data_IF_232433030307
#
_entry.id   IF_232433030307
#
_cell.length_a   1.000
_cell.length_b   1.000
_cell.length_c   1.000
_cell.angle_alpha   90.00
_cell.angle_beta   90.00
_cell.angle_gamma   90.00
#
_symmetry.space_group_name_H-M   'P 1'
#
loop_
_entity.id
_entity.type
_entity.pdbx_description
1 polymer ?
#
# COMPACT_ATOMS: atom_id res chain seq x y z
N UNK A 1 -43.29 -86.74 20.24
CA UNK A 1 -42.74 -85.76 19.64
C UNK A 1 -42.13 -84.16 20.59
N UNK A 2 -41.12 -84.16 21.38
CA UNK A 2 -40.36 -82.71 21.46
C UNK A 2 -39.04 -83.21 22.36
N UNK A 3 -38.28 -83.09 21.57
CA UNK A 3 -36.74 -83.20 22.11
C UNK A 3 -36.33 -81.78 22.20
N UNK A 4 -35.72 -81.05 23.49
CA UNK A 4 -35.26 -79.59 23.47
C UNK A 4 -34.28 -79.47 23.10
N UNK A 5 -33.20 -79.35 21.90
CA UNK A 5 -32.24 -79.64 21.33
C UNK A 5 -31.17 -78.65 21.81
N UNK A 6 -29.69 -78.61 22.38
CA UNK A 6 -28.50 -78.24 22.78
C UNK A 6 -28.26 -76.79 21.69
N UNK A 7 -29.02 -75.77 22.28
CA UNK A 7 -28.95 -74.97 22.25
C UNK A 7 -29.09 -73.46 23.09
N UNK A 8 -28.08 -73.91 24.22
CA UNK A 8 -27.75 -72.96 25.07
C UNK A 8 -26.01 -72.71 25.27
N UNK A 9 -25.62 -73.28 24.30
CA UNK A 9 -24.02 -73.39 24.34
C UNK A 9 -23.33 -72.58 23.66
N UNK A 10 -24.50 -71.97 22.41
CA UNK A 10 -24.23 -71.39 21.14
C UNK A 10 -23.91 -69.76 20.91
N UNK A 11 -24.29 -69.51 22.27
CA UNK A 11 -24.39 -68.01 22.48
C UNK A 11 -23.69 -66.81 23.34
N UNK A 12 -22.88 -68.11 24.05
CA UNK A 12 -22.16 -67.60 24.81
C UNK A 12 -20.57 -67.04 24.22
N UNK A 13 -20.17 -67.72 23.33
CA UNK A 13 -18.80 -67.79 22.30
C UNK A 13 -18.87 -66.79 21.44
N UNK A 14 -20.17 -66.44 21.12
CA UNK A 14 -20.36 -65.47 19.69
C UNK A 14 -19.98 -63.74 20.59
N UNK A 15 -20.26 -63.81 21.78
CA UNK A 15 -20.48 -62.63 22.53
C UNK A 15 -18.92 -62.15 22.92
N UNK A 16 -17.90 -63.06 23.47
CA UNK A 16 -16.26 -63.07 23.62
C UNK A 16 -15.43 -62.56 22.53
N UNK A 17 -15.93 -62.99 21.03
CA UNK A 17 -15.27 -62.60 20.34
C UNK A 17 -15.78 -61.67 19.23
N UNK A 18 -16.45 -60.85 19.72
CA UNK A 18 -16.91 -59.27 19.24
C UNK A 18 -16.03 -58.71 20.40
N UNK A 19 -16.09 -58.78 21.54
CA UNK A 19 -15.30 -57.75 22.81
C UNK A 19 -13.39 -57.89 22.61
N UNK A 20 -13.38 -59.20 21.87
CA UNK A 20 -11.63 -59.34 21.82
C UNK A 20 -10.81 -58.39 20.62
N UNK A 21 -12.28 -58.15 19.68
CA UNK A 21 -11.88 -57.30 18.11
C UNK A 21 -12.21 -55.97 18.16
N UNK A 22 -12.47 -55.29 19.59
CA UNK A 22 -12.46 -53.51 19.72
C UNK A 22 -11.25 -53.32 20.98
N UNK A 23 -10.45 -53.95 21.21
CA UNK A 23 -9.05 -53.98 21.97
C UNK A 23 -7.97 -53.45 21.09
N UNK A 24 -8.73 -53.63 19.89
CA UNK A 24 -7.04 -53.55 19.26
C UNK A 24 -6.25 -52.67 17.79
N UNK A 25 -7.20 -51.65 17.90
CA UNK A 25 -6.23 -49.89 17.96
C UNK A 25 -6.51 -49.01 18.77
N UNK A 26 -6.21 -49.19 19.52
CA UNK A 26 -5.41 -48.07 20.17
C UNK A 26 -4.01 -47.87 19.15
N UNK A 27 -4.90 -47.18 17.81
CA UNK A 27 -3.73 -46.58 17.35
C UNK A 27 -3.43 -45.17 18.66
N UNK A 28 -2.28 -45.79 18.97
CA UNK A 28 -1.41 -43.73 18.82
C UNK A 28 -1.74 -43.28 17.96
N UNK A 29 -2.39 -42.34 18.32
CA UNK A 29 -3.08 -40.88 17.25
C UNK A 29 -1.18 -40.50 17.78
N UNK A 30 -0.48 -40.38 17.50
CA UNK A 30 0.89 -39.85 16.81
C UNK A 30 0.03 -38.44 16.88
N UNK A 31 -0.21 -37.59 17.96
CA UNK A 31 -0.70 -36.59 17.77
C UNK A 31 0.84 -35.27 17.05
N UNK A 32 0.75 -35.63 15.70
CA UNK A 32 2.01 -34.83 15.16
C UNK A 32 2.04 -33.44 15.94
N UNK A 33 3.16 -33.27 16.15
CA UNK A 33 4.14 -31.79 16.73
C UNK A 33 3.21 -30.76 15.09
N UNK A 34 2.16 -29.78 15.92
CA UNK A 34 1.90 -29.07 15.27
C UNK A 34 2.54 -27.80 15.62
N UNK A 35 2.66 -26.76 14.05
CA UNK A 35 2.99 -25.59 14.09
C UNK A 35 1.66 -24.50 14.28
N UNK A 36 1.84 -24.19 15.69
CA UNK A 36 0.79 -23.54 16.00
C UNK A 36 0.62 -22.09 16.22
N UNK A 37 1.83 -21.65 15.53
CA UNK A 37 1.43 -20.09 15.59
C UNK A 37 1.75 -19.39 16.73
N UNK A 38 1.74 -17.98 17.25
CA UNK A 38 1.69 -17.57 18.13
C UNK A 38 1.02 -18.06 19.82
N UNK A 39 1.52 -17.99 20.79
CA UNK A 39 0.88 -18.78 22.33
C UNK A 39 -0.32 -17.87 22.15
N UNK A 40 -0.76 -18.33 22.85
CA UNK A 40 -2.46 -17.78 23.51
C UNK A 40 -3.02 -18.26 24.40
N UNK A 41 -3.79 -17.78 25.45
CA UNK A 41 -4.32 -18.38 26.29
C UNK A 41 -5.78 -19.24 25.99
N UNK A 42 -6.18 -19.77 27.34
CA UNK A 42 -7.22 -20.53 27.28
C UNK A 42 -7.39 -21.74 25.77
N UNK A 43 -5.82 -22.43 25.36
CA UNK A 43 -5.65 -22.33 23.83
C UNK A 43 -5.48 -24.14 24.47
N UNK A 44 -6.50 -25.24 24.04
CA UNK A 44 -5.69 -26.51 23.96
C UNK A 44 -4.35 -26.79 23.17
N UNK A 45 -2.92 -27.22 23.89
CA UNK A 45 -2.18 -27.25 23.36
C UNK A 45 -1.69 -29.13 23.69
N UNK A 46 -1.45 -30.31 22.34
CA UNK A 46 -0.84 -31.37 23.21
C UNK A 46 1.14 -31.42 22.77
N UNK A 47 1.24 -32.17 23.91
CA UNK A 47 2.64 -32.35 23.98
C UNK A 47 3.50 -32.64 22.61
N UNK A 48 4.38 -31.67 21.97
CA UNK A 48 5.10 -31.57 21.23
C UNK A 48 4.50 -30.47 19.97
N UNK A 49 3.83 -29.67 19.87
CA UNK A 49 2.96 -28.32 19.41
C UNK A 49 3.90 -27.09 19.81
N UNK A 50 4.25 -26.73 18.60
CA UNK A 50 5.57 -25.55 18.46
C UNK A 50 4.41 -24.26 18.30
N UNK A 51 4.74 -23.51 19.87
CA UNK A 51 4.12 -21.46 19.20
C UNK A 51 5.25 -21.02 19.19
N UNK A 52 4.97 -19.49 19.08
CA UNK A 52 5.84 -18.40 19.44
C UNK A 52 5.54 -17.74 19.98
N UNK A 53 6.34 -16.64 21.20
CA UNK A 53 5.95 -16.02 21.78
C UNK A 53 7.51 -15.29 22.08
N UNK A 54 7.02 -13.71 21.92
CA UNK A 54 7.98 -12.77 22.25
C UNK A 54 9.27 -13.13 21.40
N UNK A 55 8.67 -13.37 19.96
CA UNK A 55 9.79 -13.81 19.15
C UNK A 55 10.81 -14.84 19.10
N UNK A 56 10.49 -15.44 20.11
CA UNK A 56 11.38 -17.08 20.38
C UNK A 56 10.35 -18.60 20.21
N UNK A 57 10.82 -19.60 19.88
CA UNK A 57 9.85 -20.97 19.78
C UNK A 57 9.55 -21.44 20.83
N UNK A 58 8.85 -22.46 20.91
CA UNK A 58 8.39 -23.46 22.62
C UNK A 58 7.86 -24.62 21.95
N UNK A 59 8.50 -25.31 22.67
CA UNK A 59 7.85 -27.21 22.62
C UNK A 59 7.09 -27.24 23.33
N UNK A 60 5.28 -27.62 23.62
CA UNK A 60 4.74 -28.14 24.17
C UNK A 60 5.87 -29.39 24.99
N UNK A 61 5.75 -29.39 26.31
CA UNK A 61 5.98 -30.44 26.87
C UNK A 61 5.33 -31.33 27.04
N UNK A 62 4.02 -31.18 27.70
CA UNK A 62 2.57 -31.45 28.44
C UNK A 62 1.37 -31.35 27.62
N UNK A 63 0.62 -31.96 27.43
CA UNK A 63 -0.67 -31.42 26.92
C UNK A 63 -1.73 -30.95 27.93
N UNK A 64 -2.11 -29.80 27.52
CA UNK A 64 -3.01 -28.67 28.85
C UNK A 64 -3.76 -27.66 27.87
N UNK A 65 -4.54 -27.72 29.03
CA UNK A 65 -5.12 -25.80 27.82
C UNK A 65 -4.49 -24.85 28.75
N UNK A 66 -3.74 -23.81 28.32
CA UNK A 66 -3.40 -22.42 28.18
C UNK A 66 -3.96 -22.17 29.40
N UNK A 67 -3.46 -20.96 30.14
CA UNK A 67 -4.50 -19.95 31.22
C UNK A 67 -3.71 -18.63 31.40
N UNK A 68 -4.05 -17.69 31.62
CA UNK A 68 -3.65 -16.32 31.34
C UNK A 68 -2.76 -16.67 32.03
N UNK A 69 -0.76 -16.19 32.80
CA UNK A 69 -0.06 -16.53 33.49
C UNK A 69 0.48 -18.08 33.44
N UNK A 70 0.33 -18.06 32.34
CA UNK A 70 1.01 -19.66 31.98
C UNK A 70 1.59 -19.64 30.64
N UNK A 71 2.45 -18.12 30.31
CA UNK A 71 3.29 -18.25 28.83
C UNK A 71 4.23 -18.90 29.18
N UNK A 72 4.56 -19.30 27.79
CA UNK A 72 5.83 -20.23 27.46
C UNK A 72 6.95 -19.83 28.13
N UNK A 73 7.80 -19.02 28.69
CA UNK A 73 8.84 -18.58 29.29
C UNK A 73 8.40 -19.04 30.67
N UNK A 74 7.76 -18.32 31.11
CA UNK A 74 6.61 -18.27 32.65
C UNK A 74 6.24 -19.53 33.39
N UNK A 75 6.38 -20.71 32.62
CA UNK A 75 5.70 -22.46 32.94
C UNK A 75 6.88 -23.46 32.36
N UNK A 76 8.05 -23.64 32.99
CA UNK A 76 9.02 -24.47 32.25
C UNK A 76 8.97 -25.51 32.28
N UNK A 77 7.87 -26.03 33.13
CA UNK A 77 7.51 -27.38 33.27
C UNK A 77 7.03 -27.98 32.21
N UNK A 78 5.62 -27.49 30.97
CA UNK A 78 5.11 -27.41 30.23
C UNK A 78 5.36 -26.98 28.96
N UNK A 79 6.71 -26.18 29.27
CA UNK A 79 6.95 -25.73 27.58
C UNK A 79 8.49 -25.85 27.77
N UNK A 80 9.15 -25.98 26.85
CA UNK A 80 10.74 -25.96 26.56
C UNK A 80 11.19 -25.42 25.22
N UNK A 81 12.00 -24.48 25.40
CA UNK A 81 12.34 -23.31 24.47
C UNK A 81 13.63 -23.57 23.28
N UNK A 82 13.00 -23.72 22.18
CA UNK A 82 13.68 -24.35 21.05
C UNK A 82 15.47 -23.64 20.51
N UNK A 83 16.39 -24.45 20.63
CA UNK A 83 17.33 -24.37 20.52
C UNK A 83 17.47 -23.67 18.65
N UNK A 84 17.94 -22.70 18.85
CA UNK A 84 18.14 -21.96 17.71
C UNK A 84 19.01 -22.43 16.83
N UNK A 85 17.70 -22.87 15.48
CA UNK A 85 18.43 -22.39 14.11
C UNK A 85 17.40 -21.61 13.20
N UNK A 86 18.24 -20.75 12.60
CA UNK A 86 17.61 -19.69 12.36
C UNK A 86 17.10 -19.69 11.06
N UNK A 87 15.75 -20.82 10.95
CA UNK A 87 14.50 -20.48 10.38
C UNK A 87 14.34 -18.38 10.06
N UNK A 88 13.96 -18.05 8.66
CA UNK A 88 13.65 -16.30 8.85
C UNK A 88 12.13 -16.85 9.74
N UNK A 89 12.15 -15.33 10.39
CA UNK A 89 10.75 -15.16 10.52
C UNK A 89 9.23 -15.79 9.51
N UNK A 90 8.81 -16.49 9.49
CA UNK A 90 7.39 -15.87 9.06
C UNK A 90 7.00 -14.70 8.65
N UNK A 91 7.10 -14.04 7.59
CA UNK A 91 7.44 -12.80 6.75
C UNK A 91 5.58 -12.30 7.49
N UNK A 92 5.47 -11.47 8.49
CA UNK A 92 4.41 -10.86 8.91
C UNK A 92 3.08 -10.51 7.92
N UNK A 93 2.50 -11.25 7.56
CA UNK A 93 0.94 -11.04 6.56
C UNK A 93 1.26 -9.76 6.00
N UNK A 94 2.04 -9.40 4.88
CA UNK A 94 1.90 -8.11 4.54
C UNK A 94 1.14 -6.83 4.86
N UNK A 95 1.38 -6.19 5.39
CA UNK A 95 0.78 -5.35 6.21
C UNK A 95 -0.30 -4.64 5.61
N UNK A 96 -1.89 -5.17 5.53
CA UNK A 96 -3.13 -5.23 5.06
C UNK A 96 -3.39 -3.92 4.87
N UNK A 97 -3.26 -3.00 3.49
CA UNK A 97 -3.22 -1.49 3.71
C UNK A 97 -4.39 -0.60 3.49
N UNK A 98 -4.96 -1.33 5.23
CA UNK A 98 -6.36 -1.00 5.17
C UNK A 98 -6.46 -1.63 6.69
N UNK A 99 -7.95 -0.83 6.99
CA UNK A 99 -8.53 -0.67 8.28
C UNK A 99 -9.20 -2.78 8.50
N UNK A 100 -9.24 -3.47 9.29
CA UNK A 100 -10.09 -4.44 9.72
C UNK A 100 -10.93 -4.77 10.32
N UNK A 101 -12.27 -5.38 9.74
CA UNK A 101 -13.24 -5.00 11.08
C UNK A 101 -13.68 -6.55 11.22
N UNK A 102 -13.87 -6.92 12.27
CA UNK A 102 -14.31 -8.12 12.64
C UNK A 102 -15.00 -8.28 13.37
N UNK A 103 -15.84 -9.59 13.02
CA UNK A 103 -17.33 -9.65 14.01
C UNK A 103 -17.99 -9.72 14.97
N UNK A 104 -16.65 -10.17 15.95
CA UNK A 104 -16.72 -11.00 17.47
C UNK A 104 -15.57 -9.57 17.47
N UNK A 105 -15.89 -9.95 19.02
CA UNK A 105 -14.84 -9.41 20.14
C UNK A 105 -13.22 -9.91 19.96
N UNK A 106 -12.01 -8.76 20.77
CA UNK A 106 -10.83 -9.85 20.65
C UNK A 106 -10.35 -9.96 19.20
N UNK A 107 -11.07 -9.28 17.88
CA UNK A 107 -10.38 -9.55 16.87
C UNK A 107 -10.67 -11.09 15.95
N UNK A 108 -11.56 -11.44 16.77
CA UNK A 108 -12.18 -12.70 16.79
C UNK A 108 -13.50 -12.79 15.19
N UNK A 109 -14.05 -13.60 15.04
CA UNK A 109 -14.94 -14.43 13.96
C UNK A 109 -14.71 -14.27 12.45
N UNK A 110 -15.23 -13.73 11.88
CA UNK A 110 -14.94 -12.93 10.13
C UNK A 110 -14.12 -11.93 10.09
N UNK A 111 -13.66 -11.66 9.57
CA UNK A 111 -12.64 -10.54 9.35
C UNK A 111 -12.78 -9.98 8.03
N UNK A 112 -12.89 -8.52 7.57
CA UNK A 112 -12.90 -7.70 6.38
C UNK A 112 -12.18 -6.94 5.98
N UNK A 113 -10.99 -6.57 5.15
CA UNK A 113 -10.58 -5.33 5.62
C UNK A 113 -10.77 -4.54 4.31
N UNK A 114 -10.67 -3.09 4.74
CA UNK A 114 -11.21 -2.04 3.95
C UNK A 114 -9.84 -0.92 3.93
N UNK A 115 -9.84 -0.61 2.59
CA UNK A 115 -8.97 0.62 2.66
C UNK A 115 -9.22 1.70 2.91
N UNK A 116 -8.48 3.00 2.63
CA UNK A 116 -8.98 4.55 2.52
C UNK A 116 -10.47 4.87 1.92
N UNK A 117 -11.78 5.07 2.16
CA UNK A 117 -12.90 5.51 1.60
C UNK A 117 -14.11 5.87 2.60
N UNK A 118 -15.09 5.97 1.86
CA UNK A 118 -16.49 6.26 2.59
C UNK A 118 -17.41 5.32 1.79
N UNK A 119 -17.99 4.35 2.91
CA UNK A 119 -18.62 3.19 2.69
C UNK A 119 -20.25 3.25 3.19
N UNK A 120 -21.04 3.36 2.49
CA UNK A 120 -22.15 2.99 2.70
C UNK A 120 -22.96 1.53 2.84
N UNK A 121 -24.07 1.48 3.34
CA UNK A 121 -24.18 -0.20 3.95
C UNK A 121 -24.24 -0.96 2.93
N UNK A 122 -24.44 -0.43 1.27
CA UNK A 122 -25.17 -1.19 -0.12
C UNK A 122 -23.76 -1.70 -0.15
N UNK A 123 -22.40 -0.73 -0.07
CA UNK A 123 -20.71 -0.81 -0.02
C UNK A 123 -20.51 -1.76 1.07
N UNK A 124 -20.34 -1.18 2.10
CA UNK A 124 -20.32 -2.25 3.24
C UNK A 124 -20.78 -4.20 2.98
N UNK A 125 -22.62 -3.98 2.65
CA UNK A 125 -22.41 -4.92 2.24
C UNK A 125 -21.95 -6.04 1.14
N UNK A 126 -21.67 -5.48 0.17
CA UNK A 126 -20.87 -5.89 -0.80
C UNK A 126 -19.35 -6.37 -1.06
N UNK A 127 -18.94 -5.94 0.43
CA UNK A 127 -17.56 -6.38 0.77
C UNK A 127 -17.55 -7.41 1.37
N UNK A 128 -18.93 -7.97 1.91
CA UNK A 128 -19.35 -8.86 2.94
C UNK A 128 -19.08 -8.38 4.51
N UNK A 129 -19.40 -6.60 4.41
CA UNK A 129 -19.77 -6.60 6.03
C UNK A 129 -21.45 -6.21 6.29
N UNK A 130 -21.74 -7.26 6.82
CA UNK A 130 -23.26 -6.91 7.20
C UNK A 130 -23.36 -5.55 8.27
N UNK A 131 -24.76 -5.09 7.98
CA UNK A 131 -25.43 -4.39 9.01
C UNK A 131 -25.31 -4.65 10.06
N UNK A 132 -25.34 -3.96 11.13
CA UNK A 132 -25.02 -4.31 12.52
C UNK A 132 -24.43 -5.22 12.79
N UNK A 133 -22.72 -5.38 12.66
CA UNK A 133 -22.26 -6.52 12.77
C UNK A 133 -20.82 -6.41 13.35
N UNK A 134 -20.12 -5.27 13.62
CA UNK A 134 -18.73 -5.22 13.86
C UNK A 134 -18.73 -4.77 15.67
N UNK A 135 -17.69 -6.08 16.01
CA UNK A 135 -17.26 -6.14 17.49
C UNK A 135 -16.37 -5.49 17.84
N UNK A 136 -15.18 -5.41 16.50
CA UNK A 136 -14.02 -5.16 17.06
C UNK A 136 -13.17 -4.74 15.75
N UNK A 137 -12.13 -3.84 15.72
CA UNK A 137 -11.37 -3.20 14.75
C UNK A 137 -10.08 -2.91 15.04
N UNK A 138 -9.55 -3.56 14.17
CA UNK A 138 -8.04 -3.29 13.56
C UNK A 138 -7.50 -1.88 12.73
N UNK A 139 -6.65 -0.53 13.23
CA UNK A 139 -6.65 0.19 12.53
C UNK A 139 -4.91 0.05 12.19
N UNK A 140 -4.24 0.86 11.49
CA UNK A 140 -3.05 1.19 11.36
C UNK A 140 -3.00 2.29 11.59
N UNK A 141 -1.48 2.46 12.14
CA UNK A 141 -0.99 3.10 13.03
C UNK A 141 -1.27 4.91 12.06
N UNK A 142 -1.65 5.55 12.73
CA UNK A 142 -2.58 7.12 12.35
C UNK A 142 -3.43 7.07 11.50
N UNK A 143 -4.37 5.85 11.12
CA UNK A 143 -5.45 5.99 10.46
C UNK A 143 -6.63 6.12 11.31
N UNK A 144 -7.27 6.96 10.85
CA UNK A 144 -8.81 7.09 11.91
C UNK A 144 -10.16 6.47 11.14
N UNK A 145 -10.94 6.06 11.78
CA UNK A 145 -11.78 5.04 11.38
C UNK A 145 -13.66 5.86 11.66
N UNK A 146 -14.50 6.63 10.64
CA UNK A 146 -15.31 6.99 11.38
C UNK A 146 -16.71 6.25 11.31
N UNK A 147 -17.04 5.32 12.14
CA UNK A 147 -18.12 4.57 12.36
C UNK A 147 -19.35 5.35 12.45
N UNK A 148 -20.32 4.82 11.76
CA UNK A 148 -21.87 6.01 11.92
C UNK A 148 -22.74 4.91 11.92
N UNK A 149 -23.87 4.89 13.09
CA UNK A 149 -25.12 4.19 13.41
C UNK A 149 -26.03 4.12 12.37
N UNK A 150 -26.24 5.07 11.11
CA UNK A 150 -27.27 5.14 10.22
C UNK A 150 -26.45 5.21 8.95
N UNK A 151 -26.84 4.27 7.95
CA UNK A 151 -26.63 4.52 6.53
C UNK A 151 -26.45 6.21 5.84
N UNK A 152 -25.64 6.77 5.16
CA UNK A 152 -25.08 7.55 4.47
C UNK A 152 -24.73 8.18 5.49
N UNK A 153 -23.62 7.90 6.29
CA UNK A 153 -22.87 9.15 7.76
C UNK A 153 -23.95 9.31 8.27
N UNK A 154 -24.98 8.76 8.51
CA UNK A 154 -25.81 9.41 9.62
C UNK A 154 -26.21 8.85 11.20
N UNK A 155 -26.67 9.69 12.05
CA UNK A 155 -26.79 8.86 13.52
C UNK A 155 -26.06 9.47 14.42
N UNK A 156 -25.64 8.91 15.33
CA UNK A 156 -24.54 8.44 16.27
C UNK A 156 -22.83 7.78 15.08
N UNK A 157 -22.03 8.94 15.97
CA UNK A 157 -20.92 8.73 15.22
C UNK A 157 -20.01 8.45 16.32
N UNK A 158 -18.98 7.17 15.74
CA UNK A 158 -18.12 6.46 16.89
C UNK A 158 -16.50 6.39 16.28
N UNK A 159 -15.37 7.19 16.57
CA UNK A 159 -14.42 7.48 16.45
C UNK A 159 -13.52 6.70 17.02
N UNK A 160 -12.30 6.11 16.04
CA UNK A 160 -11.34 4.85 16.40
C UNK A 160 -9.92 5.32 15.51
N UNK A 161 -8.76 5.64 16.50
CA UNK A 161 -7.36 5.99 15.78
C UNK A 161 -6.27 5.00 16.52
N UNK A 162 -6.82 3.64 16.92
CA UNK A 162 -6.16 2.50 16.83
C UNK A 162 -6.87 1.48 17.55
N UNK A 163 -6.32 0.37 17.03
CA UNK A 163 -6.86 -0.78 16.95
C UNK A 163 -7.91 -0.89 18.44
N UNK A 164 -9.00 -1.16 18.08
CA UNK A 164 -9.89 -1.89 19.47
C UNK A 164 -10.32 -3.28 19.91
N UNK A 165 -9.78 -3.55 20.33
CA UNK A 165 -10.55 -5.52 20.33
C UNK A 165 -11.96 -5.18 21.16
N UNK A 166 -12.63 -4.14 21.78
CA UNK A 166 -13.82 -4.01 21.96
C UNK A 166 -14.18 -2.66 21.95
N UNK A 167 -15.81 -2.64 20.87
CA UNK A 167 -16.09 -1.21 20.51
C UNK A 167 -16.81 -0.40 21.18
N UNK A 168 -17.33 -1.29 22.34
CA UNK A 168 -18.05 -0.58 23.29
C UNK A 168 -19.62 -1.13 23.42
N UNK A 169 -20.33 -0.64 24.14
CA UNK A 169 -22.14 -1.46 24.29
C UNK A 169 -22.49 -0.55 23.45
N UNK A 170 -22.20 0.70 23.29
CA UNK A 170 -22.65 1.71 22.01
C UNK A 170 -23.12 1.40 21.36
N UNK A 171 -21.33 0.94 20.20
CA UNK A 171 -21.16 1.39 18.90
C UNK A 171 -21.37 -0.56 18.27
N UNK A 172 -21.31 -1.17 19.31
CA UNK A 172 -21.57 -2.79 18.94
C UNK A 172 -22.45 -3.61 18.00
N UNK A 173 -22.51 -3.61 16.95
CA UNK A 173 -23.43 -4.04 16.04
C UNK A 173 -24.54 -3.12 15.81
N UNK A 174 -23.71 -1.66 15.85
CA UNK A 174 -24.28 -0.86 15.00
C UNK A 174 -23.88 -0.14 13.86
N UNK A 175 -23.10 -0.52 13.46
CA UNK A 175 -22.27 0.13 12.43
C UNK A 175 -23.30 -0.10 10.92
N UNK A 176 -23.78 0.74 10.54
CA UNK A 176 -24.21 1.13 8.76
C UNK A 176 -23.43 1.67 7.52
N UNK A 177 -22.51 2.52 8.42
CA UNK A 177 -21.72 3.26 7.23
C UNK A 177 -20.16 3.61 8.11
N UNK A 178 -19.08 3.64 7.38
CA UNK A 178 -17.74 4.07 7.57
C UNK A 178 -17.04 5.14 7.44
N UNK A 179 -16.33 5.96 7.51
CA UNK A 179 -15.01 6.24 6.24
C UNK A 179 -13.81 6.37 7.14
N UNK A 180 -12.93 5.75 6.30
CA UNK A 180 -11.76 5.37 6.56
C UNK A 180 -10.85 6.37 6.15
N UNK A 181 -9.77 7.47 6.76
CA UNK A 181 -8.88 7.87 6.49
C UNK A 181 -7.96 7.63 7.32
N UNK A 182 -7.07 7.84 5.87
CA UNK A 182 -5.26 7.96 6.52
C UNK A 182 -5.04 9.51 7.44
N UNK A 183 -5.39 9.44 8.84
CA UNK A 183 -4.63 10.57 9.60
C UNK A 183 -3.26 10.53 9.94
N UNK A 184 -2.77 9.48 9.59
CA UNK A 184 -1.17 9.91 9.71
C UNK A 184 -0.30 11.05 9.29
N UNK A 185 -1.04 11.13 8.25
CA UNK A 185 -1.04 12.81 7.05
C UNK A 185 -2.29 13.87 7.63
N UNK A 186 -2.04 14.39 9.26
CA UNK A 186 -2.95 15.54 9.46
C UNK A 186 -2.83 16.52 8.91
N UNK A 187 -2.45 16.95 7.44
CA UNK A 187 -2.63 18.13 7.17
C UNK A 187 -4.17 17.99 6.29
N UNK A 188 -4.82 19.27 6.64
CA UNK A 188 -6.00 19.77 5.72
C UNK A 188 -5.60 19.43 4.08
N UNK A 189 -6.00 18.89 3.50
CA UNK A 189 -6.73 18.77 1.63
C UNK A 189 -6.85 20.66 1.38
N UNK A 190 -5.24 20.75 1.08
CA UNK A 190 -5.51 22.09 0.60
C UNK A 190 -5.72 22.82 -0.82
N UNK A 191 -5.61 21.44 -1.35
CA UNK A 191 -5.83 21.67 -3.27
C UNK A 191 -5.60 19.98 -3.75
N UNK A 192 -6.57 19.78 -4.72
CA UNK A 192 -6.53 18.55 -5.33
C UNK A 192 -7.00 18.61 -6.83
N UNK A 193 -6.81 17.57 -7.59
CA UNK A 193 -6.99 17.53 -9.26
C UNK A 193 -7.44 15.99 -9.06
N UNK A 194 -8.59 15.52 -8.85
CA UNK A 194 -9.36 14.04 -8.89
C UNK A 194 -9.82 13.60 -10.78
N UNK A 195 -9.40 14.52 -11.45
CA UNK A 195 -9.57 14.21 -12.89
C UNK A 195 -10.89 13.51 -13.01
N UNK A 196 -12.04 14.29 -12.56
CA UNK A 196 -13.20 13.57 -12.64
C UNK A 196 -14.32 14.58 -13.83
N UNK A 197 -13.85 15.57 -14.24
CA UNK A 197 -14.48 16.35 -15.22
C UNK A 197 -13.97 15.59 -16.88
N UNK A 198 -14.40 16.26 -17.65
CA UNK A 198 -14.37 15.73 -19.12
C UNK A 198 -13.58 16.33 -19.92
N UNK A 199 -12.74 17.28 -19.15
CA UNK A 199 -11.02 17.12 -19.93
C UNK A 199 -10.53 17.59 -18.76
N UNK A 200 -9.03 18.45 -18.89
CA UNK A 200 -7.78 19.08 -18.16
C UNK A 200 -8.43 20.42 -17.70
N UNK A 201 -8.43 20.37 -16.53
CA UNK A 201 -9.32 22.05 -15.76
C UNK A 201 -7.62 22.76 -16.08
N UNK A 202 -8.07 23.70 -16.93
CA UNK A 202 -7.23 24.94 -17.28
C UNK A 202 -6.94 25.86 -16.45
N UNK A 203 -7.64 26.22 -14.97
CA UNK A 203 -7.62 26.38 -13.99
C UNK A 203 -6.65 26.07 -13.15
N UNK A 204 -6.59 24.55 -13.20
CA UNK A 204 -4.98 24.10 -12.63
C UNK A 204 -3.60 23.72 -13.15
N UNK A 205 -4.31 23.11 -14.19
CA UNK A 205 -2.76 22.96 -15.51
C UNK A 205 -3.05 24.03 -16.97
N UNK A 206 -1.35 24.03 -17.25
CA UNK A 206 -1.03 24.59 -18.55
C UNK A 206 -0.20 22.99 -19.20
N UNK A 207 0.00 24.06 -20.21
CA UNK A 207 0.95 22.62 -21.08
C UNK A 207 2.28 23.31 -21.72
N UNK A 208 3.17 22.46 -21.49
CA UNK A 208 4.52 22.11 -22.50
C UNK A 208 3.95 21.93 -23.41
N UNK A 209 4.47 22.39 -24.67
CA UNK A 209 4.34 22.61 -26.27
C UNK A 209 5.58 21.92 -27.28
N UNK A 210 5.72 21.53 -28.30
CA UNK A 210 6.89 21.19 -28.74
C UNK A 210 8.58 20.25 -27.84
N UNK A 211 9.89 20.49 -28.54
CA UNK A 211 10.72 19.69 -28.21
C UNK A 211 11.38 20.35 -27.03
N UNK A 212 11.09 21.96 -26.51
CA UNK A 212 12.01 22.49 -25.70
C UNK A 212 13.39 23.05 -26.26
N UNK A 213 14.54 23.25 -25.29
CA UNK A 213 15.64 23.68 -25.85
C UNK A 213 16.03 22.08 -25.86
N UNK A 214 17.38 21.64 -26.49
CA UNK A 214 18.00 20.40 -26.81
C UNK A 214 17.28 19.17 -26.53
N UNK A 215 15.76 19.08 -26.92
CA UNK A 215 15.13 17.88 -26.22
C UNK A 215 14.83 18.10 -24.67
N UNK A 216 14.45 19.30 -24.51
CA UNK A 216 14.27 19.54 -22.88
C UNK A 216 15.21 19.63 -22.22
N UNK A 217 16.58 19.49 -22.65
CA UNK A 217 17.77 19.58 -21.71
C UNK A 217 18.54 18.10 -21.90
N UNK A 218 17.59 17.10 -22.00
CA UNK A 218 17.69 16.16 -22.17
C UNK A 218 17.89 14.85 -23.14
N UNK A 219 17.75 15.53 -24.60
CA UNK A 219 17.72 15.07 -25.83
C UNK A 219 16.92 14.05 -25.90
N UNK A 220 15.87 14.55 -25.14
CA UNK A 220 14.17 13.71 -25.20
C UNK A 220 13.84 13.76 -27.06
N UNK A 221 12.52 12.81 -27.10
CA UNK A 221 12.69 12.78 -29.20
C UNK A 221 10.95 12.98 -28.91
N UNK A 222 10.40 12.94 -28.15
CA UNK A 222 8.86 13.68 -28.71
C UNK A 222 8.68 15.02 -28.27
N UNK A 223 7.25 15.66 -29.43
CA UNK A 223 6.92 16.59 -29.62
C UNK A 223 6.06 16.33 -28.65
N UNK A 224 5.51 17.38 -27.79
CA UNK A 224 4.57 17.59 -26.88
C UNK A 224 3.35 18.44 -27.29
N UNK A 225 2.70 17.76 -27.16
CA UNK A 225 1.54 18.39 -27.75
C UNK A 225 -0.01 18.51 -26.51
N UNK A 226 -1.25 19.58 -26.82
CA UNK A 226 -2.06 19.21 -26.05
C UNK A 226 -3.55 18.76 -26.89
N UNK A 227 -3.12 17.64 -27.87
CA UNK A 227 -3.83 16.70 -28.76
C UNK A 227 -5.15 16.07 -27.76
N UNK A 228 -5.71 15.93 -27.83
CA UNK A 228 -6.17 14.32 -27.18
C UNK A 228 -6.12 13.22 -27.33
N UNK A 229 -5.24 12.82 -28.51
CA UNK A 229 -4.27 11.92 -28.45
C UNK A 229 -2.93 11.52 -27.45
N UNK A 230 -2.88 12.64 -27.00
CA UNK A 230 -1.84 12.51 -25.64
C UNK A 230 -1.73 12.91 -24.25
N UNK A 231 -3.02 13.61 -24.29
CA UNK A 231 -3.43 14.10 -22.77
C UNK A 231 -5.04 14.01 -23.19
N UNK A 232 -5.77 13.61 -22.11
CA UNK A 232 -7.17 13.41 -21.82
C UNK A 232 -7.86 12.80 -20.27
N UNK A 233 -8.98 13.67 -20.12
CA UNK A 233 -9.65 13.25 -18.74
C UNK A 233 -10.63 12.29 -19.36
N UNK A 234 -10.04 10.92 -18.68
CA UNK A 234 -11.46 9.92 -19.13
C UNK A 234 -11.16 9.13 -17.46
N UNK A 235 -12.63 8.22 -17.60
CA UNK A 235 -12.88 7.07 -16.44
C UNK A 235 -11.59 7.36 -15.19
N UNK A 236 -12.36 8.87 -14.57
CA UNK A 236 -11.81 9.41 -13.35
C UNK A 236 -9.97 9.54 -13.19
N UNK A 237 -9.45 9.54 -14.80
CA UNK A 237 -7.97 9.62 -15.09
C UNK A 237 -7.37 10.44 -15.52
N UNK A 238 -6.38 11.59 -15.19
CA UNK A 238 -5.80 11.96 -16.76
C UNK A 238 -4.83 11.00 -17.06
N UNK A 239 -5.19 10.78 -18.31
CA UNK A 239 -4.26 9.83 -19.27
C UNK A 239 -3.00 10.99 -20.20
N UNK A 240 -2.16 10.36 -20.15
CA UNK A 240 -0.89 10.98 -20.56
C UNK A 240 -0.06 9.96 -21.55
N UNK A 241 -0.63 9.27 -23.31
CA UNK A 241 -0.06 8.71 -24.10
C UNK A 241 0.58 9.01 -24.69
N UNK A 242 2.17 8.73 -24.72
CA UNK A 242 2.84 8.53 -25.80
C UNK A 242 2.66 7.47 -26.95
N UNK A 243 2.82 8.29 -28.35
CA UNK A 243 2.69 7.92 -29.36
C UNK A 243 3.74 7.55 -29.78
N UNK A 244 3.75 6.62 -31.02
CA UNK A 244 4.95 6.62 -32.23
C UNK A 244 4.02 7.05 -33.63
N UNK A 245 4.29 8.18 -34.13
CA UNK A 245 3.59 9.15 -35.29
C UNK A 245 4.70 10.09 -35.13
N UNK A 246 4.85 10.57 -36.70
CA UNK A 246 5.40 11.78 -37.29
C UNK A 246 4.44 12.82 -37.01
N UNK A 247 5.10 13.72 -36.25
CA UNK A 247 4.38 14.70 -35.92
C UNK A 247 5.78 15.99 -35.81
N UNK A 248 5.25 17.51 -35.99
CA UNK A 248 6.28 18.13 -35.91
C UNK A 248 7.93 18.55 -35.82
N UNK A 249 7.73 17.15 -36.87
CA UNK A 249 9.76 17.11 -36.96
C UNK A 249 9.87 16.09 -35.77
N UNK A 250 9.09 15.24 -35.49
CA UNK A 250 9.73 14.07 -34.32
C UNK A 250 8.73 12.86 -35.05
N UNK A 251 9.48 11.89 -34.31
CA UNK A 251 8.88 10.02 -34.59
C UNK A 251 8.03 10.03 -33.46
N UNK A 252 7.56 10.70 -32.52
CA UNK A 252 7.17 10.40 -31.42
C UNK A 252 6.44 11.63 -30.99
N UNK A 253 4.99 11.69 -30.32
CA UNK A 253 4.28 13.11 -29.31
C UNK A 253 4.04 12.15 -28.03
N UNK A 254 3.63 13.01 -26.97
CA UNK A 254 3.08 12.83 -26.06
C UNK A 254 2.92 14.32 -25.06
N UNK A 255 2.29 14.42 -23.73
CA UNK A 255 2.37 15.62 -23.28
C UNK A 255 2.96 15.47 -21.56
N UNK A 256 3.27 16.94 -21.67
CA UNK A 256 3.81 17.51 -20.82
C UNK A 256 2.66 19.10 -20.38
N UNK A 257 2.53 18.26 -18.81
CA UNK A 257 1.65 19.55 -18.32
C UNK A 257 2.07 20.24 -16.47
N UNK A 258 1.70 21.28 -16.28
CA UNK A 258 2.28 21.82 -15.57
C UNK A 258 1.19 22.46 -14.76
N UNK A 259 1.45 23.37 -13.30
CA UNK A 259 0.97 23.94 -12.54
C UNK A 259 1.25 25.22 -12.38
N UNK A 260 2.12 25.66 -13.54
CA UNK A 260 2.98 26.87 -13.13
C UNK A 260 2.00 28.15 -13.10
N UNK A 261 2.05 29.16 -12.25
CA UNK A 261 1.05 30.29 -12.65
C UNK A 261 -0.55 29.99 -12.05
N UNK A 262 -0.61 29.25 -11.82
CA UNK A 262 -1.65 28.64 -11.30
C UNK A 262 -2.24 28.01 -9.94
N UNK A 263 -1.09 27.01 -9.75
CA UNK A 263 -0.76 26.52 -8.57
C UNK A 263 0.64 26.29 -8.29
N UNK A 264 0.72 26.94 -6.88
CA UNK A 264 2.42 26.50 -6.13
C UNK A 264 2.57 26.39 -4.51
N UNK A 265 3.11 25.20 -4.22
CA UNK A 265 2.88 25.16 -2.52
C UNK A 265 4.56 24.87 -2.42
N UNK A 266 4.85 25.70 -1.25
CA UNK A 266 5.79 25.28 -0.34
C UNK A 266 5.64 24.85 0.96
N UNK A 267 6.35 23.46 1.40
CA UNK A 267 5.68 22.20 2.13
C UNK A 267 4.57 21.73 1.98
N UNK A 268 4.30 20.58 2.66
CA UNK A 268 2.94 19.81 2.73
C UNK A 268 3.44 18.41 2.31
N UNK A 269 2.27 17.48 2.29
CA UNK A 269 2.46 16.47 1.81
C UNK A 269 1.64 16.49 0.16
N UNK A 270 2.54 15.81 -0.85
CA UNK A 270 2.14 16.35 -1.84
C UNK A 270 2.17 14.66 -2.67
N UNK A 271 1.03 14.15 -2.75
CA UNK A 271 1.20 12.76 -3.10
C UNK A 271 -0.12 12.40 -4.57
N UNK A 272 0.31 11.39 -5.59
CA UNK A 272 -0.58 11.02 -6.99
C UNK A 272 -0.76 9.66 -6.98
N UNK A 273 -1.72 9.16 -7.06
CA UNK A 273 -2.15 7.99 -7.43
C UNK A 273 -1.88 7.50 -8.76
N UNK A 274 -0.88 6.71 -9.21
CA UNK A 274 -0.49 6.67 -11.24
C UNK A 274 -0.02 5.33 -11.22
N UNK A 275 -0.56 4.76 -12.20
CA UNK A 275 -0.41 3.48 -12.69
C UNK A 275 0.48 3.80 -13.85
N UNK A 276 1.93 3.14 -13.95
CA UNK A 276 2.82 3.81 -14.78
C UNK A 276 2.60 2.59 -16.28
N UNK A 277 2.83 3.26 -17.25
CA UNK A 277 3.15 1.88 -18.68
C UNK A 277 4.58 0.23 -18.07
N UNK A 278 3.55 -0.44 -18.44
CA UNK A 278 4.23 -1.80 -17.94
C UNK A 278 4.08 -2.66 -19.30
N UNK A 279 5.64 -3.56 -19.28
CA UNK A 279 6.05 -4.59 -20.41
C UNK A 279 7.15 -4.25 -21.01
N UNK A 280 7.27 -3.95 -22.04
CA UNK A 280 8.62 -3.25 -22.67
C UNK A 280 8.40 -2.19 -23.31
N UNK A 281 9.08 -1.37 -22.07
CA UNK A 281 9.23 0.22 -21.81
C UNK A 281 10.77 0.90 -22.56
N UNK A 282 11.58 0.31 -22.89
CA UNK A 282 12.82 0.61 -23.32
C UNK A 282 12.69 2.10 -23.74
N UNK A 283 13.02 2.54 -23.56
CA UNK A 283 12.98 4.33 -23.98
C UNK A 283 11.81 5.11 -23.67
N UNK A 284 10.94 4.63 -22.61
CA UNK A 284 9.72 5.28 -21.63
C UNK A 284 10.24 5.82 -20.61
N UNK A 285 9.81 6.86 -20.61
CA UNK A 285 10.05 7.97 -19.25
C UNK A 285 9.10 8.72 -18.56
N UNK A 286 8.31 7.95 -17.60
CA UNK A 286 7.20 8.75 -16.83
C UNK A 286 8.03 9.51 -15.48
N UNK A 287 7.50 10.69 -15.33
CA UNK A 287 7.51 11.27 -14.29
C UNK A 287 6.85 12.00 -13.34
N UNK A 288 6.86 12.39 -12.27
CA UNK A 288 5.83 13.36 -11.60
C UNK A 288 6.91 14.03 -10.59
N UNK A 289 6.92 14.94 -10.64
CA UNK A 289 8.04 16.32 -10.19
C UNK A 289 7.64 17.33 -10.20
N UNK A 290 8.52 18.15 -9.46
CA UNK A 290 8.46 20.07 -9.01
C UNK A 290 9.16 20.59 -9.70
N UNK A 291 9.24 22.16 -9.84
CA UNK A 291 10.28 22.76 -10.24
C UNK A 291 9.59 24.41 -9.11
N UNK A 292 11.00 24.81 -9.00
CA UNK A 292 11.12 26.34 -8.39
C UNK A 292 10.27 27.27 -9.48
N UNK A 293 9.45 27.78 -8.52
CA UNK A 293 8.37 28.63 -9.08
C UNK A 293 8.98 30.20 -9.34
N UNK A 294 10.06 30.15 -9.30
CA UNK A 294 11.01 31.37 -9.55
C UNK A 294 12.19 31.05 -11.12
N UNK A 295 12.18 29.72 -11.67
CA UNK A 295 12.82 29.06 -12.61
C UNK A 295 12.76 30.46 -13.85
N UNK A 296 12.02 31.36 -13.66
CA UNK A 296 12.33 32.56 -15.25
C UNK A 296 13.15 33.26 -14.88
N UNK A 297 13.43 33.51 -13.62
CA UNK A 297 14.67 34.49 -12.66
C UNK A 297 15.59 34.43 -12.35
N UNK A 298 15.82 32.57 -11.92
CA UNK A 298 17.19 32.16 -11.64
C UNK A 298 17.40 30.93 -12.76
N UNK A 299 16.96 30.80 -13.19
CA UNK A 299 16.88 29.38 -14.43
C UNK A 299 17.14 28.37 -13.54
N UNK A 300 17.11 26.81 -14.06
CA UNK A 300 17.92 25.56 -13.62
C UNK A 300 19.28 25.51 -13.51
N UNK A 301 20.02 25.00 -12.27
CA UNK A 301 19.33 24.51 -11.21
C UNK A 301 18.90 25.30 -10.14
N UNK A 302 19.21 26.47 -10.46
CA UNK A 302 19.39 27.70 -9.21
C UNK A 302 17.68 27.46 -8.27
N UNK A 303 16.66 27.05 -8.98
CA UNK A 303 15.75 27.21 -8.57
C UNK A 303 14.97 25.94 -8.18
N UNK A 304 15.75 24.86 -8.05
CA UNK A 304 15.65 23.93 -7.38
C UNK A 304 14.61 22.75 -8.21
N UNK A 305 14.48 21.17 -8.20
CA UNK A 305 13.71 20.30 -8.28
C UNK A 305 13.54 19.48 -7.47
N UNK A 306 12.60 18.66 -7.64
CA UNK A 306 12.04 17.58 -6.91
C UNK A 306 11.05 17.01 -7.31
N UNK A 307 11.94 15.95 -7.95
CA UNK A 307 11.34 14.39 -8.79
C UNK A 307 10.59 13.64 -7.45
N UNK A 308 9.35 13.57 -7.63
CA UNK A 308 8.78 12.59 -6.54
C UNK A 308 8.65 10.84 -7.25
N UNK A 309 8.41 10.32 -8.36
CA UNK A 309 8.75 9.71 -9.11
C UNK A 309 9.11 9.88 -10.39
N UNK A 310 10.07 9.23 -10.68
CA UNK A 310 10.42 8.93 -11.94
C UNK A 310 11.19 7.65 -12.19
N UNK A 311 10.68 7.11 -13.82
CA UNK A 311 11.07 5.82 -14.15
C UNK A 311 11.53 5.73 -15.75
N UNK A 312 12.78 5.07 -15.79
CA UNK A 312 13.46 4.47 -16.92
C UNK A 312 13.19 2.99 -17.15
N UNK A 313 12.32 2.73 -18.50
CA UNK A 313 12.83 1.59 -19.64
C UNK A 313 12.08 0.19 -18.49
N UNK A 314 12.42 -0.96 -18.47
CA UNK A 314 11.90 -1.98 -17.62
C UNK A 314 12.28 -1.95 -16.26
N UNK A 315 12.70 -0.64 -15.59
CA UNK A 315 13.30 -0.81 -13.97
C UNK A 315 12.07 -1.28 -12.93
N UNK A 316 12.86 -2.22 -12.02
CA UNK A 316 11.55 -2.82 -11.44
C UNK A 316 11.77 -1.36 -10.11
N UNK A 317 12.29 -0.45 -9.90
CA UNK A 317 12.45 0.22 -9.28
C UNK A 317 11.89 1.87 -9.97
N UNK A 318 11.43 2.73 -8.74
CA UNK A 318 11.54 4.34 -8.93
C UNK A 318 12.34 5.11 -8.33
N UNK A 319 12.92 6.21 -9.06
CA UNK A 319 13.95 6.90 -8.50
C UNK A 319 12.82 8.51 -8.07
N UNK A 320 13.93 8.52 -6.98
CA UNK A 320 13.20 9.96 -6.06
C UNK A 320 14.45 10.68 -5.77
N UNK A 321 14.56 11.86 -6.44
CA UNK A 321 15.06 13.00 -6.43
C UNK A 321 15.22 14.39 -6.39
N UNK A 322 16.76 14.75 -5.59
CA UNK A 322 16.37 16.69 -5.80
C UNK A 322 17.51 16.89 -6.51
N UNK A 323 17.55 18.32 -7.26
CA UNK A 323 18.55 18.86 -8.01
C UNK A 323 18.55 20.27 -7.61
N UNK A 324 19.63 20.86 -7.32
CA UNK A 324 20.13 22.31 -7.37
C UNK A 324 21.19 22.75 -7.40
N UNK A 325 21.52 24.33 -6.73
CA UNK A 325 22.96 24.93 -7.24
C UNK A 325 23.88 24.14 -5.83
N UNK A 326 24.97 24.12 -6.22
CA UNK A 326 25.81 24.17 -4.90
C UNK A 326 26.74 25.00 -5.01
N UNK A 327 26.43 26.29 -4.93
CA UNK A 327 27.33 27.49 -5.28
C UNK A 327 27.73 27.59 -6.36
N UNK A 328 27.05 27.81 -7.53
CA UNK A 328 27.60 27.58 -8.92
C UNK A 328 28.42 26.00 -9.51
N UNK A 329 28.21 25.54 -8.51
CA UNK A 329 28.08 24.21 -9.63
C UNK A 329 26.29 23.12 -9.19
N UNK A 330 26.20 22.65 -10.08
CA UNK A 330 25.08 21.36 -10.19
C UNK A 330 25.29 20.08 -9.24
N UNK A 331 24.30 20.48 -8.25
CA UNK A 331 24.15 18.73 -7.48
C UNK A 331 22.59 18.28 -7.47
N UNK A 332 22.96 16.89 -7.26
CA UNK A 332 21.94 16.32 -6.85
C UNK A 332 21.92 14.96 -5.78
N UNK A 333 20.67 14.75 -5.17
CA UNK A 333 20.76 13.43 -4.39
C UNK A 333 19.50 13.18 -4.80
N UNK A 334 20.04 11.34 -4.69
CA UNK A 334 18.65 10.78 -4.99
C UNK A 334 18.71 9.13 -4.52
N UNK A 335 17.42 8.44 -4.79
CA UNK A 335 17.89 6.74 -3.99
C UNK A 335 16.64 6.14 -4.84
N UNK A 336 16.15 5.05 -4.82
CA UNK A 336 15.80 4.66 -5.69
C UNK A 336 14.78 3.51 -4.67
N UNK A 337 13.17 3.13 -4.76
CA UNK A 337 12.68 2.15 -4.16
C UNK A 337 13.43 0.98 -4.02
N UNK A 338 12.07 0.26 -3.41
CA UNK A 338 12.27 -1.40 -3.75
C UNK A 338 11.27 -1.60 -5.26
N UNK A 339 11.13 -2.62 -5.44
CA UNK A 339 10.59 -3.85 -6.83
C UNK A 339 9.42 -3.58 -6.55
N UNK A 340 8.51 -2.55 -7.54
CA UNK A 340 6.97 -2.42 -7.59
C UNK A 340 6.50 -3.05 -8.94
N UNK A 341 5.36 -3.56 -8.52
CA UNK A 341 4.39 -4.09 -9.33
C UNK A 341 3.72 -3.00 -10.62
N UNK A 342 4.39 -2.62 -11.18
CA UNK A 342 4.10 -1.47 -12.26
C UNK A 342 2.83 -1.84 -13.19
N UNK A 343 2.04 -2.88 -13.00
CA UNK A 343 0.71 -3.52 -13.71
C UNK A 343 -0.06 -3.15 -13.00
N UNK A 344 -0.02 -2.22 -11.67
CA UNK A 344 -1.20 -1.30 -10.43
C UNK A 344 -0.76 -0.27 -10.57
N UNK A 345 -1.97 0.18 -10.06
CA UNK A 345 -1.89 1.91 -9.20
C UNK A 345 -0.86 1.78 -8.19
N UNK A 346 0.25 2.89 -7.75
CA UNK A 346 0.87 2.85 -6.48
C UNK A 346 0.82 4.56 -6.36
N UNK A 347 0.48 4.87 -4.80
CA UNK A 347 0.30 6.48 -4.70
C UNK A 347 2.31 6.68 -4.61
N UNK A 348 2.37 7.58 -4.88
CA UNK A 348 3.91 8.44 -4.92
C UNK A 348 3.68 9.56 -4.14
N UNK A 349 4.86 9.90 -3.15
CA UNK A 349 4.63 10.96 -2.47
C UNK A 349 5.84 11.74 -1.89
N UNK A 350 5.64 12.74 -1.64
CA UNK A 350 6.92 13.67 -1.05
C UNK A 350 5.68 13.92 0.61
N UNK A 351 6.46 14.15 1.68
CA UNK A 351 6.47 14.45 2.37
C UNK A 351 7.86 16.30 2.70
N UNK A 352 7.34 16.92 2.81
CA UNK A 352 8.60 18.16 2.51
C UNK A 352 8.21 19.34 3.67
N UNK A 353 8.81 19.32 4.84
CA UNK A 353 8.95 20.68 5.76
C UNK A 353 10.18 21.35 5.54
N UNK A 354 10.15 22.49 6.66
CA UNK A 354 11.33 23.19 6.42
C UNK A 354 12.12 22.68 6.53
N UNK A 355 12.84 21.19 7.17
CA UNK A 355 13.72 20.44 7.76
C UNK A 355 14.20 19.33 6.62
N UNK A 356 12.91 18.58 6.16
CA UNK A 356 13.83 17.60 5.42
C UNK A 356 12.49 17.41 4.43
N UNK A 357 12.54 16.64 3.34
CA UNK A 357 12.17 15.97 1.94
C UNK A 357 12.09 14.49 2.02
N UNK A 358 10.82 13.70 2.12
CA UNK A 358 10.97 12.45 2.49
C UNK A 358 10.05 11.90 1.41
N UNK A 359 10.31 10.72 0.76
CA UNK A 359 9.94 10.22 -0.57
C UNK A 359 9.58 8.91 -0.20
N UNK A 360 7.75 8.58 -0.77
CA UNK A 360 7.02 7.54 -0.36
C UNK A 360 6.81 6.86 -1.51
N UNK A 361 7.00 5.21 -1.89
CA UNK A 361 6.02 4.86 -2.53
C UNK A 361 4.77 3.71 -1.65
N UNK A 362 3.32 4.18 -1.95
CA UNK A 362 2.99 3.05 -1.00
C UNK A 362 2.85 3.24 0.57
N UNK A 363 3.12 4.31 1.00
CA UNK A 363 3.47 5.07 2.58
C UNK A 363 5.06 4.06 2.97
N UNK A 364 5.71 3.29 2.20
CA UNK A 364 6.99 2.67 2.33
C UNK A 364 8.29 3.55 1.96
N UNK A 365 8.66 4.85 3.31
CA UNK A 365 9.92 5.69 2.82
C UNK A 365 10.81 4.77 2.11
N UNK A 366 11.22 5.76 1.09
CA UNK A 366 12.51 5.04 0.63
C UNK A 366 13.95 5.90 0.22
N UNK A 367 13.44 7.36 0.23
CA UNK A 367 14.53 8.08 0.83
C UNK A 367 13.90 9.31 1.31
N UNK A 368 14.92 10.17 1.67
CA UNK A 368 15.00 11.44 2.58
C UNK A 368 16.21 12.33 2.73
N UNK A 369 16.15 13.85 2.96
CA UNK A 369 17.24 14.63 2.52
C UNK A 369 16.86 15.59 3.96
N UNK A 370 18.28 16.33 3.88
CA UNK A 370 18.06 17.30 5.26
C UNK A 370 18.10 18.50 4.54
N UNK A 371 17.33 19.31 4.77
CA UNK A 371 17.20 21.07 4.12
C UNK A 371 17.04 21.84 4.99
N UNK A 372 17.62 21.73 6.49
CA UNK A 372 17.22 22.60 7.64
C UNK A 372 18.62 23.71 7.43
N UNK A 373 17.68 25.06 7.30
CA UNK A 373 18.45 25.88 7.17
C UNK A 373 19.58 26.08 6.02
N UNK A 374 19.49 25.38 5.12
CA UNK A 374 19.85 25.31 3.85
C UNK A 374 21.30 24.25 3.76
N UNK A 375 21.72 23.65 4.86
CA UNK A 375 22.49 22.66 5.14
C UNK A 375 22.96 21.81 3.64
N UNK A 376 23.77 21.66 2.96
CA UNK A 376 24.39 21.16 1.75
C UNK A 376 24.07 22.30 0.28
N UNK A 377 23.72 23.82 1.33
CA UNK A 377 23.25 24.64 0.24
C UNK A 377 22.12 24.34 -0.31
N UNK A 378 20.63 24.12 0.15
CA UNK A 378 19.70 23.50 -0.21
C UNK A 378 18.79 24.73 -0.27
N UNK A 379 18.71 26.02 0.10
CA UNK A 379 17.68 26.86 0.59
C UNK A 379 16.86 27.17 -0.72
N UNK A 380 17.12 26.34 -1.97
CA UNK A 380 16.10 26.21 -3.22
C UNK A 380 14.70 25.77 -2.68
N UNK A 381 14.75 24.66 -1.95
CA UNK A 381 14.33 23.62 -1.14
C UNK A 381 13.23 24.58 0.04
N UNK A 382 13.55 26.08 0.23
CA UNK A 382 12.38 26.94 0.86
C UNK A 382 11.31 27.57 0.18
N UNK A 383 11.88 27.82 -0.72
CA UNK A 383 10.66 28.62 -1.91
C UNK A 383 9.73 27.95 -2.55
N UNK A 384 8.47 28.31 -2.84
CA UNK A 384 7.71 27.76 -3.92
C UNK A 384 7.74 26.82 -5.17
N UNK A 385 7.25 25.99 -5.35
CA UNK A 385 7.20 24.71 -6.48
C UNK A 385 6.11 24.73 -7.34
N UNK A 386 6.34 24.27 -8.03
CA UNK A 386 4.71 23.69 -9.19
C UNK A 386 5.34 22.26 -9.37
N UNK A 387 3.63 22.02 -9.57
CA UNK A 387 3.51 20.39 -9.95
C UNK A 387 3.84 20.29 -11.62
N UNK A 388 4.39 18.90 -12.11
CA UNK A 388 4.81 18.17 -13.44
C UNK A 388 4.19 17.15 -13.58
N UNK A 389 3.61 17.07 -14.66
CA UNK A 389 3.53 15.43 -15.13
C UNK A 389 4.06 15.45 -16.36
N UNK A 390 4.77 14.23 -16.82
CA UNK A 390 5.05 14.24 -18.16
C UNK A 390 5.20 12.29 -18.69
N UNK A 391 5.33 12.22 -19.38
CA UNK A 391 5.56 10.96 -20.34
C UNK A 391 6.60 11.25 -21.77
N UNK A 392 7.50 10.89 -21.04
CA UNK A 392 8.87 11.26 -22.33
C UNK A 392 9.12 10.18 -22.98
N UNK A 393 9.68 10.26 -24.09
CA UNK A 393 10.58 9.35 -25.43
C UNK A 393 11.86 9.89 -25.38
N UNK A 394 12.68 8.35 -25.03
CA UNK A 394 13.80 8.61 -25.48
C UNK A 394 15.05 10.01 -24.36
N UNK A 395 15.93 10.37 -24.56
CA UNK A 395 17.12 10.77 -23.60
C UNK A 395 18.01 10.23 -23.09
N UNK A 396 19.04 10.92 -23.02
CA UNK A 396 20.40 10.37 -22.43
C UNK A 396 20.28 9.22 -21.69
N UNK A 397 19.05 9.17 -20.20
CA UNK A 397 18.96 8.51 -18.89
C UNK A 397 18.72 6.92 -19.71
N UNK A 398 16.72 7.36 -20.56
CA UNK A 398 16.60 6.24 -20.72
C UNK A 398 17.15 5.71 -21.81
N UNK A 399 18.03 6.12 -22.74
CA UNK A 399 18.07 6.12 -24.03
C UNK A 399 17.41 5.81 -25.03
N UNK A 400 17.04 5.54 -26.76
CA UNK A 400 16.15 5.56 -27.72
C UNK A 400 15.11 4.37 -27.34
N UNK A 401 14.28 4.42 -27.90
CA UNK A 401 12.78 3.26 -27.95
C UNK A 401 13.61 2.33 -28.91
N UNK A 402 13.74 1.08 -28.65
CA UNK A 402 13.85 -0.15 -29.47
C UNK A 402 12.75 -0.50 -30.21
N UNK A 403 13.18 -1.54 -30.81
CA UNK A 403 11.72 -2.28 -31.97
C UNK A 403 11.06 -3.17 -30.93
N UNK A 404 11.21 -3.15 -29.85
CA UNK A 404 10.04 -4.39 -29.04
C UNK A 404 9.41 -2.88 -28.05
N UNK A 405 9.89 -1.74 -27.96
CA UNK A 405 9.28 -0.36 -26.92
C UNK A 405 7.92 -0.34 -27.98
N UNK A 406 6.89 -0.96 -26.43
CA UNK A 406 5.58 -0.67 -27.17
C UNK A 406 4.96 0.59 -26.86
N UNK A 407 4.20 0.55 -28.38
CA UNK A 407 2.86 2.13 -28.29
C UNK A 407 1.44 1.71 -28.70
N UNK A 408 1.19 2.63 -28.33
CA UNK A 408 1.05 3.69 -27.49
C UNK A 408 1.70 3.20 -26.07
N UNK A 409 2.45 3.95 -25.24
CA UNK A 409 2.63 4.24 -23.86
C UNK A 409 1.81 4.64 -23.35
N UNK A 410 1.09 4.37 -21.93
CA UNK A 410 0.14 5.05 -21.00
C UNK A 410 0.20 5.67 -19.71
N UNK A 411 0.51 6.23 -19.27
CA UNK A 411 0.43 6.88 -17.52
C UNK A 411 -0.49 7.33 -17.21
N UNK A 412 -1.31 6.82 -16.46
CA UNK A 412 -2.97 7.03 -15.68
C UNK A 412 -2.87 7.81 -14.31
N UNK A 413 -2.92 8.99 -14.26
CA UNK A 413 -3.39 9.46 -13.20
C UNK A 413 -4.53 9.61 -12.61
N UNK A 414 -4.80 9.26 -11.79
CA UNK A 414 -5.88 8.55 -10.37
C UNK A 414 -6.65 10.09 -10.00
N UNK A 415 -5.38 10.63 -9.31
CA UNK A 415 -5.27 11.91 -8.59
C UNK A 415 -4.50 12.10 -8.36
N UNK A 416 -4.08 14.05 -8.07
CA UNK A 416 -2.70 14.72 -7.27
C UNK A 416 -3.53 15.43 -6.09
N UNK A 417 -3.37 15.20 -4.53
CA UNK A 417 -3.54 15.79 -3.59
C UNK A 417 -2.58 16.35 -2.60
N UNK A 418 -2.70 17.60 -2.25
CA UNK A 418 -1.73 18.19 -1.52
C UNK A 418 -2.16 18.84 -0.14
N UNK A 419 -1.58 18.27 1.37
CA UNK A 419 -1.70 18.79 2.45
C UNK A 419 -1.21 19.47 3.44
N UNK A 420 -1.89 20.39 4.13
CA UNK A 420 -1.08 20.95 4.85
C UNK A 420 -1.46 21.37 6.39
#
# INVERSE_FOLDING_TARGET
MHTLSKKSLGKILALVMVLALLCGILTTIQVNAAARGAWAPNTAYAAGDTVTYSGSTYTCIQAHTSLTGWEPPNVPALWEKGSGGTTPPPTPPPAANGVTFYADINYGGTAITLGVGNYTLSQLNAKGIPNDWMSSLKVPDGWTVEVYEHDNFGGTKWTYTSSSSWVGTDANDKMSSVKILNTADSGNLVWSDEFNGSSLDSSNWVYDIGTGSGGWGNNELEYYTNRSQNVQVTGGNLVITAQKEAYGGMNYTSARIKTKGLRQFTYGKIEARIKLPSGETQGIWPAFWMLGSNIDSVSWPKCGEIDIMERVNKNSVINGTVHWDNNGQYASFGRTSGNIDFSQYHVYRIEWDSKYIRWFVDGAQFNEILIENGTGNTEEFQKPFFILFNLAVGGNWPGSPNGATAFPAKMYVDYVRVYR
#
